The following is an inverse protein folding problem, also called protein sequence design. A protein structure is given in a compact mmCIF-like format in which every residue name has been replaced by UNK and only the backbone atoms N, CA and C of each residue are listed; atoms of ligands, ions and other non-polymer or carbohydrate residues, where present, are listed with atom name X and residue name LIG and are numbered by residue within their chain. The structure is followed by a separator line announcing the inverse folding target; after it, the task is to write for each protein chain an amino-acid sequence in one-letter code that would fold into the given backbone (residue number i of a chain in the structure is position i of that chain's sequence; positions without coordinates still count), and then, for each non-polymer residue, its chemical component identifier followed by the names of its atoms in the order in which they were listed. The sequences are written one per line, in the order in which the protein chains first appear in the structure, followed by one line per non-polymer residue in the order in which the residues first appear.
data_IF_826498209753
#
_entry.id   IF_826498209753
#
_cell.length_a   1.000
_cell.length_b   1.000
_cell.length_c   1.000
_cell.angle_alpha   90.00
_cell.angle_beta   90.00
_cell.angle_gamma   90.00
#
_symmetry.space_group_name_H-M   'P 1'
#
loop_
_entity.id
_entity.type
_entity.pdbx_description
1 polymer ?
#
# COMPACT_ATOMS: atom_id res chain seq x y z
N UNK A 1 -27.45 -0.95 7.98
CA UNK A 1 -26.53 0.76 7.55
C UNK A 1 -25.50 0.74 8.60
N UNK A 2 -24.78 0.86 7.61
CA UNK A 2 -23.27 1.53 8.04
C UNK A 2 -23.23 2.76 8.78
N UNK A 3 -22.61 2.65 10.33
CA UNK A 3 -22.63 3.56 11.15
C UNK A 3 -21.38 4.56 10.83
N UNK A 4 -21.29 5.41 10.23
CA UNK A 4 -20.11 6.28 9.60
C UNK A 4 -19.73 6.86 10.41
N UNK A 5 -20.62 7.29 11.56
CA UNK A 5 -20.03 8.24 12.82
C UNK A 5 -19.27 7.35 13.66
N UNK A 6 -19.13 5.70 13.58
CA UNK A 6 -18.46 5.17 14.49
C UNK A 6 -17.23 5.24 13.49
N UNK A 7 -17.48 5.15 12.29
CA UNK A 7 -16.09 4.77 11.34
C UNK A 7 -15.34 6.37 11.47
N UNK A 8 -15.75 7.47 11.34
CA UNK A 8 -15.33 8.76 11.66
C UNK A 8 -14.30 8.91 12.82
N UNK A 9 -14.80 8.22 13.83
CA UNK A 9 -13.63 8.06 15.49
C UNK A 9 -13.06 7.30 15.09
N UNK A 10 -12.66 6.54 14.41
CA UNK A 10 -11.59 5.94 14.53
C UNK A 10 -10.03 6.57 14.10
N UNK A 11 -10.47 7.53 13.28
CA UNK A 11 -9.97 8.72 12.29
C UNK A 11 -8.90 10.26 13.25
N UNK A 12 -8.09 10.20 13.36
CA UNK A 12 -7.62 11.77 13.66
C UNK A 12 -7.89 12.77 12.94
N UNK A 13 -8.83 13.16 12.99
CA UNK A 13 -9.30 14.71 11.92
C UNK A 13 -8.88 16.00 12.82
N UNK A 14 -8.70 16.81 12.37
CA UNK A 14 -8.75 18.04 12.94
C UNK A 14 -10.12 18.66 13.09
N UNK A 15 -10.45 19.04 14.63
CA UNK A 15 -11.94 20.20 14.50
C UNK A 15 -11.77 20.81 13.96
N UNK A 16 -13.56 20.62 13.32
CA UNK A 16 -13.76 21.95 12.41
C UNK A 16 -13.18 21.53 10.63
N UNK A 17 -12.42 20.63 10.65
CA UNK A 17 -12.29 20.24 9.54
C UNK A 17 -13.26 19.16 8.62
N UNK A 18 -13.82 19.35 7.37
CA UNK A 18 -14.04 18.36 6.65
C UNK A 18 -13.09 17.82 5.56
N UNK A 19 -12.48 16.86 5.75
CA UNK A 19 -11.74 16.07 5.08
C UNK A 19 -12.14 15.60 3.79
N UNK A 20 -12.12 15.08 2.77
CA UNK A 20 -12.77 14.97 1.18
C UNK A 20 -11.80 14.32 0.76
N UNK A 21 -10.30 14.46 1.15
CA UNK A 21 -9.36 13.94 0.02
C UNK A 21 -8.48 12.59 0.22
N UNK A 22 -9.24 11.81 1.15
CA UNK A 22 -8.94 10.54 1.58
C UNK A 22 -8.33 9.30 0.31
N UNK A 23 -8.77 9.26 -0.91
CA UNK A 23 -8.59 9.08 -2.00
C UNK A 23 -6.75 9.44 -2.26
N UNK A 24 -5.85 10.36 -1.79
CA UNK A 24 -4.85 10.56 -1.77
C UNK A 24 -3.96 10.60 -1.22
N UNK A 25 -4.52 10.95 0.39
CA UNK A 25 -3.94 10.61 1.49
C UNK A 25 -4.82 10.44 2.60
N UNK A 26 -5.06 9.04 3.16
CA UNK A 26 -6.03 8.56 4.44
C UNK A 26 -5.66 9.62 5.66
N UNK A 27 -6.98 10.04 6.69
CA UNK A 27 -6.40 10.81 7.76
C UNK A 27 -5.86 8.96 8.39
N UNK A 28 -5.15 9.69 9.60
CA UNK A 28 -4.52 9.21 10.36
C UNK A 28 -5.46 7.96 11.24
N UNK A 29 -5.36 6.98 11.34
CA UNK A 29 -6.23 6.05 12.16
C UNK A 29 -5.60 6.21 13.86
N UNK A 30 -6.51 6.41 14.57
CA UNK A 30 -6.23 7.03 15.83
C UNK A 30 -5.04 5.29 16.15
N UNK A 31 -4.98 4.16 16.61
CA UNK A 31 -4.17 3.36 16.63
C UNK A 31 -3.18 2.96 16.08
N UNK A 32 -2.66 3.64 14.34
CA UNK A 32 -1.24 4.22 14.16
C UNK A 32 -0.16 4.45 14.99
N UNK A 33 -0.04 5.50 15.57
CA UNK A 33 0.94 5.76 17.05
C UNK A 33 1.37 4.46 18.04
N UNK A 34 0.39 4.36 18.17
CA UNK A 34 0.58 3.17 19.70
C UNK A 34 1.56 1.68 18.22
N UNK A 35 0.50 1.34 17.06
CA UNK A 35 1.05 0.22 16.28
C UNK A 35 2.52 0.56 15.96
N UNK A 36 2.67 2.07 15.60
CA UNK A 36 4.20 2.19 15.28
C UNK A 36 5.59 1.92 16.31
N UNK A 37 5.07 2.76 17.32
CA UNK A 37 6.01 2.45 18.46
C UNK A 37 5.97 1.16 19.29
N UNK A 38 4.83 -0.15 19.15
CA UNK A 38 4.98 -0.79 19.75
C UNK A 38 5.99 -2.00 18.71
N UNK A 39 5.84 -1.78 17.05
CA UNK A 39 6.61 -2.07 16.19
C UNK A 39 8.20 -1.89 16.80
N UNK A 40 8.58 -0.39 16.72
CA UNK A 40 9.74 -0.04 17.13
C UNK A 40 10.20 -0.61 18.35
N UNK A 41 9.49 -0.80 19.44
CA UNK A 41 10.27 -0.71 20.86
C UNK A 41 10.04 -2.61 20.82
N UNK A 42 9.27 -3.21 20.73
CA UNK A 42 8.79 -4.75 20.83
C UNK A 42 9.53 -5.52 19.63
N UNK A 43 9.38 -5.37 18.79
CA UNK A 43 10.16 -5.83 17.66
C UNK A 43 11.23 -5.42 17.35
N UNK A 44 11.41 -4.16 16.30
CA UNK A 44 13.05 -3.72 16.36
C UNK A 44 14.30 -3.84 17.25
N UNK A 45 13.96 -3.06 18.17
CA UNK A 45 14.96 -2.71 19.13
C UNK A 45 15.31 -3.96 19.69
N UNK A 46 14.19 -4.94 19.65
CA UNK A 46 14.68 -6.08 20.83
C UNK A 46 14.84 -7.88 19.86
N UNK A 47 14.98 -7.72 18.79
CA UNK A 47 14.60 -8.60 17.65
C UNK A 47 16.04 -8.23 16.62
N UNK A 48 16.05 -7.13 16.42
CA UNK A 48 17.07 -7.05 15.48
C UNK A 48 17.22 -7.81 13.98
N UNK A 49 17.89 -8.37 13.48
CA UNK A 49 17.83 -9.18 12.71
C UNK A 49 17.18 -10.18 12.45
N UNK A 50 16.86 -10.78 13.44
CA UNK A 50 15.95 -12.17 14.02
C UNK A 50 14.34 -11.81 13.87
N UNK A 51 14.23 -10.64 13.69
CA UNK A 51 12.79 -9.88 13.34
C UNK A 51 12.52 -10.60 12.22
N UNK A 52 13.30 -10.70 10.85
CA UNK A 52 12.47 -11.47 9.84
C UNK A 52 12.09 -12.50 9.99
N UNK A 53 12.60 -13.01 10.66
CA UNK A 53 11.86 -14.81 11.00
C UNK A 53 10.95 -14.75 12.32
N UNK A 54 11.49 -14.14 13.43
CA UNK A 54 10.59 -14.20 14.55
C UNK A 54 9.37 -13.18 14.41
N UNK A 55 9.22 -12.39 13.56
CA UNK A 55 8.39 -11.55 13.75
C UNK A 55 7.74 -11.61 12.19
N UNK A 56 7.85 -12.41 11.63
CA UNK A 56 7.26 -12.71 10.32
C UNK A 56 7.35 -11.70 9.66
N UNK A 57 8.79 -10.98 9.02
CA UNK A 57 8.62 -9.68 8.35
C UNK A 57 8.96 -10.07 7.23
N UNK A 58 9.21 -11.00 6.84
CA UNK A 58 9.94 -11.22 5.46
C UNK A 58 8.57 -11.88 5.05
N UNK A 59 7.66 -12.15 5.42
CA UNK A 59 6.34 -12.47 4.43
C UNK A 59 5.24 -11.49 5.25
N UNK A 60 5.43 -10.40 5.81
CA UNK A 60 4.65 -9.37 6.10
C UNK A 60 3.97 -7.93 4.99
N UNK A 61 4.66 -8.62 4.17
CA UNK A 61 3.93 -7.66 2.39
C UNK A 61 3.05 -8.93 2.07
N UNK A 62 2.91 -9.19 2.29
CA UNK A 62 1.99 -10.74 1.72
C UNK A 62 0.93 -11.00 2.56
N UNK A 63 1.35 -11.23 3.85
CA UNK A 63 -0.13 -11.15 5.26
C UNK A 63 -0.48 -9.51 4.59
N UNK A 64 -0.20 -8.93 4.48
CA UNK A 64 -0.84 -7.42 4.36
C UNK A 64 -1.58 -7.28 3.00
N UNK A 65 -1.19 -8.09 1.93
CA UNK A 65 -1.60 -8.07 0.65
C UNK A 65 -3.18 -9.12 0.59
N UNK A 66 -3.04 -9.77 1.16
CA UNK A 66 -3.85 -11.06 1.79
C UNK A 66 -5.13 -10.35 2.41
N UNK A 67 -5.15 -9.19 2.93
CA UNK A 67 -6.21 -8.55 3.95
C UNK A 67 -6.58 -7.67 2.98
N UNK A 68 -5.91 -7.33 2.55
CA UNK A 68 -5.87 -5.91 1.05
C UNK A 68 -6.83 -7.16 -0.22
N UNK A 69 -6.15 -7.76 -0.49
CA UNK A 69 -7.23 -8.60 -1.58
C UNK A 69 -8.23 -9.23 -1.13
N UNK A 70 -8.84 -9.25 0.42
CA UNK A 70 -10.10 -9.96 0.57
C UNK A 70 -11.21 -8.93 0.29
N UNK A 71 -10.53 -7.56 0.28
CA UNK A 71 -11.42 -6.14 0.44
C UNK A 71 -11.74 -5.57 -1.63
N UNK A 72 -10.99 -6.18 -2.11
CA UNK A 72 -11.09 -6.47 -3.63
C UNK A 72 -11.45 -7.69 -4.25
N UNK A 73 -12.01 -8.85 -3.74
CA UNK A 73 -12.23 -10.30 -4.29
C UNK A 73 -10.90 -10.86 -4.99
N UNK A 74 -9.92 -10.70 -4.34
CA UNK A 74 -8.32 -11.22 -4.88
C UNK A 74 -8.11 -12.53 -4.07
N UNK A 75 -7.96 -13.62 -4.60
CA UNK A 75 -7.21 -14.42 -3.91
C UNK A 75 -6.51 -14.65 -3.08
N UNK A 76 -5.97 -15.04 -2.19
CA UNK A 76 -5.00 -15.77 -1.04
C UNK A 76 -3.68 -15.50 -1.66
N UNK A 77 -2.68 -15.07 -1.46
CA UNK A 77 -1.30 -15.22 -2.29
C UNK A 77 -1.38 -14.37 -3.54
N UNK A 78 -2.32 -13.48 -3.88
CA UNK A 78 -2.48 -13.22 -5.15
C UNK A 78 -2.19 -11.15 -5.24
N UNK A 79 -2.05 -11.01 -4.07
CA UNK A 79 -1.72 -9.66 -3.92
C UNK A 79 -0.29 -9.16 -2.67
N UNK A 80 0.32 -8.46 -3.10
CA UNK A 80 1.29 -7.97 -1.89
C UNK A 80 1.45 -6.52 -2.01
N UNK A 81 1.68 -5.97 -0.78
CA UNK A 81 2.27 -4.83 -0.77
C UNK A 81 3.33 -4.56 -0.89
N UNK A 82 3.46 -3.35 -1.56
CA UNK A 82 5.04 -3.15 -1.42
C UNK A 82 5.39 -1.40 -1.91
N UNK A 83 6.56 -1.13 -2.03
CA UNK A 83 7.37 0.12 -1.99
C UNK A 83 6.09 1.55 -2.22
N UNK A 84 6.50 2.01 -3.17
CA UNK A 84 5.41 3.35 -3.71
C UNK A 84 5.05 2.81 -5.18
N UNK A 85 4.03 3.85 -5.66
CA UNK A 85 3.57 3.42 -6.96
C UNK A 85 4.13 3.24 -8.03
N UNK A 86 5.10 4.14 -8.23
CA UNK A 86 6.05 4.31 -9.45
C UNK A 86 6.98 3.18 -9.37
N UNK A 87 7.42 2.80 -8.37
CA UNK A 87 7.93 1.39 -8.56
C UNK A 87 7.23 0.43 -8.67
N UNK A 88 5.78 0.06 -8.08
CA UNK A 88 5.01 -0.89 -8.92
C UNK A 88 4.59 -1.05 -10.34
N UNK A 89 4.12 0.61 -11.03
CA UNK A 89 3.94 0.84 -12.11
C UNK A 89 5.18 0.38 -13.08
N UNK A 90 6.11 0.49 -12.83
CA UNK A 90 7.93 0.00 -13.67
C UNK A 90 7.69 -1.50 -13.37
N UNK A 91 7.21 -2.05 -12.39
CA UNK A 91 7.24 -3.41 -11.90
C UNK A 91 6.09 -3.89 -12.66
N UNK A 92 5.16 -3.54 -13.11
CA UNK A 92 3.74 -4.10 -13.93
C UNK A 92 3.97 -4.18 -15.56
N UNK A 93 4.93 -2.18 -15.52
CA UNK A 93 4.83 -2.52 -17.32
C UNK A 93 6.60 -3.52 -17.42
N UNK A 94 7.17 -3.63 -16.89
CA UNK A 94 8.09 -4.41 -17.15
C UNK A 94 7.73 -5.87 -17.27
N UNK A 95 7.12 -6.09 -16.32
CA UNK A 95 6.62 -7.75 -16.10
C UNK A 95 5.42 -8.01 -17.38
N UNK A 96 4.57 -6.77 -18.13
CA UNK A 96 3.70 -7.32 -18.79
C UNK A 96 4.72 -6.93 -20.22
N UNK A 97 5.42 -6.56 -20.48
CA UNK A 97 6.56 -6.08 -21.96
C UNK A 97 7.42 -7.60 -21.92
N UNK A 98 7.80 -8.13 -20.61
CA UNK A 98 8.59 -9.19 -20.73
C UNK A 98 7.75 -10.72 -21.15
N UNK A 99 6.39 -10.32 -20.58
CA UNK A 99 4.65 -11.59 -21.01
C UNK A 99 4.12 -11.66 -22.31
N UNK A 100 4.66 -10.24 -23.23
CA UNK A 100 4.33 -10.10 -24.46
C UNK A 100 5.70 -9.83 -25.55
N UNK A 101 6.75 -10.36 -25.91
CA UNK A 101 7.84 -9.54 -26.09
C UNK A 101 7.65 -9.11 -27.42
N UNK A 102 6.44 -9.77 -28.32
CA UNK A 102 6.08 -8.93 -29.52
C UNK A 102 5.43 -7.46 -29.54
N UNK A 103 4.86 -7.14 -28.07
CA UNK A 103 4.71 -5.89 -28.05
C UNK A 103 5.01 -4.41 -27.61
N UNK A 104 5.79 -3.93 -28.50
CA UNK A 104 6.35 -2.92 -27.86
C UNK A 104 5.84 -1.44 -27.68
N UNK A 105 4.51 -1.15 -27.94
CA UNK A 105 3.92 0.00 -27.44
C UNK A 105 3.20 0.13 -26.43
N UNK A 106 3.44 1.00 -25.61
CA UNK A 106 2.66 1.33 -24.43
C UNK A 106 1.56 2.13 -24.82
N UNK A 107 0.28 2.30 -24.62
CA UNK A 107 -0.65 3.48 -24.75
C UNK A 107 -0.68 3.96 -22.99
N UNK A 108 -0.91 4.83 -23.29
CA UNK A 108 -0.91 6.15 -21.94
C UNK A 108 -1.74 7.21 -22.48
N UNK A 109 -2.37 8.15 -21.78
CA UNK A 109 -3.13 9.53 -21.42
C UNK A 109 -1.72 10.40 -21.14
N UNK A 110 -1.85 11.91 -21.54
CA UNK A 110 -0.89 12.57 -20.78
C UNK A 110 -1.95 13.05 -19.68
N UNK A 111 -2.87 12.61 -18.93
CA UNK A 111 -3.88 13.35 -17.65
C UNK A 111 -3.32 12.42 -16.52
N UNK A 112 -2.46 11.39 -17.18
CA UNK A 112 -1.89 10.43 -15.81
C UNK A 112 -0.95 11.17 -15.08
N UNK A 113 -0.55 10.75 -13.43
CA UNK A 113 0.30 11.15 -12.84
C UNK A 113 1.77 11.48 -13.43
N UNK A 114 2.59 12.65 -13.16
CA UNK A 114 3.66 12.74 -14.42
C UNK A 114 4.74 11.95 -13.84
N UNK A 115 4.92 10.93 -12.72
CA UNK A 115 5.15 10.10 -12.19
C UNK A 115 5.32 8.62 -13.25
N UNK A 116 4.54 8.44 -13.37
CA UNK A 116 3.76 7.17 -14.22
C UNK A 116 4.41 7.08 -15.30
N UNK A 117 4.01 8.66 -16.25
CA UNK A 117 4.72 8.91 -17.26
C UNK A 117 6.10 8.84 -17.48
N UNK A 118 6.82 9.28 -16.51
CA UNK A 118 8.29 8.84 -16.42
C UNK A 118 8.44 7.34 -16.27
N UNK A 119 8.01 6.55 -15.27
CA UNK A 119 7.96 5.26 -15.05
C UNK A 119 7.95 4.54 -16.57
N UNK A 120 7.01 5.19 -17.54
CA UNK A 120 6.75 4.68 -18.86
C UNK A 120 7.56 4.86 -20.02
N UNK A 121 8.41 6.30 -19.76
CA UNK A 121 9.39 6.63 -20.53
C UNK A 121 11.07 6.18 -20.30
N UNK A 122 11.28 5.93 -19.22
CA UNK A 122 12.65 5.17 -18.83
C UNK A 122 12.95 3.46 -19.39
#
# INVERSE_FOLDING_TARGET
MTNFSKTQQMFDIPEGMVYLNGNSLGPMPKKAPKAINDFLINEWRTELVKGWNTKNWFIKSNLLGDRIGSLIGAANGTTVVGDSLSIKVFQAVAAALAMAPKRRVILSDNGNFPTDLYMVEG
#
